data_IF_939148431396
#
_entry.id   IF_939148431396
#
_cell.length_a   1.000
_cell.length_b   1.000
_cell.length_c   1.000
_cell.angle_alpha   90.00
_cell.angle_beta   90.00
_cell.angle_gamma   90.00
#
_symmetry.space_group_name_H-M   'P 1'
#
loop_
_entity.id
_entity.type
_entity.pdbx_description
1 polymer ?
#
# COMPACT_ATOMS: atom_id res chain seq x y z
N UNK A 1 16.59 -1.07 1.68
CA UNK A 1 14.81 -0.93 1.99
C UNK A 1 14.16 -1.63 2.76
N UNK A 2 13.13 -1.09 3.97
CA UNK A 2 12.31 -1.72 4.74
C UNK A 2 11.20 -2.40 3.81
N UNK A 3 9.83 -3.36 4.45
CA UNK A 3 9.20 -3.91 3.99
C UNK A 3 8.21 -3.42 4.79
N UNK A 4 7.36 -2.68 3.98
CA UNK A 4 5.95 -2.79 4.46
C UNK A 4 4.54 -3.57 4.61
N UNK A 5 3.52 -4.06 4.92
CA UNK A 5 2.45 -4.75 5.31
C UNK A 5 1.39 -3.87 5.64
N UNK A 6 0.34 -4.55 5.28
CA UNK A 6 -1.35 -3.79 5.10
C UNK A 6 -1.80 -5.37 5.79
N UNK A 7 -2.52 -5.11 7.01
CA UNK A 7 -3.73 -6.27 7.18
C UNK A 7 -2.84 -7.86 7.08
N UNK A 8 -1.58 -7.51 7.81
CA UNK A 8 -0.52 -8.76 7.55
C UNK A 8 -0.14 -9.23 5.97
N UNK A 9 -0.40 -8.55 4.78
CA UNK A 9 0.07 -8.51 3.58
C UNK A 9 0.99 -8.16 3.49
N UNK A 10 2.15 -8.42 3.02
CA UNK A 10 2.89 -7.79 2.56
C UNK A 10 3.19 -7.28 1.14
N UNK A 11 3.27 -5.87 1.03
CA UNK A 11 2.71 -5.18 -0.33
C UNK A 11 3.92 -5.94 -1.48
N UNK A 12 5.03 -6.29 -1.29
CA UNK A 12 6.16 -6.74 -2.28
C UNK A 12 5.46 -8.35 -2.40
N UNK A 13 4.97 -9.27 -2.25
CA UNK A 13 4.95 -10.30 -2.11
C UNK A 13 3.11 -10.49 -2.90
N UNK A 14 2.48 -9.38 -3.14
CA UNK A 14 1.27 -9.14 -3.94
C UNK A 14 1.66 -9.63 -4.96
N UNK A 15 0.57 -10.85 -5.84
CA UNK A 15 0.64 -10.92 -7.10
C UNK A 15 -0.32 -11.02 -7.40
N UNK A 16 -0.59 -9.84 -8.37
CA UNK A 16 -1.69 -9.79 -9.36
C UNK A 16 -2.02 -10.77 -10.43
N UNK A 17 -3.38 -11.46 -10.58
CA UNK A 17 -2.97 -12.59 -11.89
C UNK A 17 -3.23 -12.16 -13.04
N UNK A 18 -2.43 -12.59 -14.31
CA UNK A 18 -2.37 -12.24 -15.33
C UNK A 18 -3.39 -13.06 -15.70
N UNK A 19 -3.87 -12.83 -17.22
CA UNK A 19 -4.18 -13.91 -18.47
C UNK A 19 -2.78 -14.82 -18.55
N UNK A 20 -2.90 -15.86 -18.32
CA UNK A 20 -2.25 -16.72 -19.05
C UNK A 20 -1.68 -16.88 -20.84
N UNK A 21 -0.43 -16.98 -20.90
CA UNK A 21 -0.14 -16.90 -22.40
C UNK A 21 -0.72 -18.14 -22.79
N UNK A 22 -0.65 -19.16 -22.74
CA UNK A 22 -1.33 -20.62 -22.90
C UNK A 22 -1.89 -21.48 -21.59
N UNK A 23 -3.50 -22.06 -22.07
CA UNK A 23 -3.45 -23.06 -21.43
C UNK A 23 -2.48 -24.25 -20.41
N UNK A 24 -3.06 -24.07 -19.28
CA UNK A 24 -2.45 -24.89 -18.35
C UNK A 24 -0.86 -24.42 -17.48
N UNK A 25 -0.73 -22.66 -17.60
CA UNK A 25 0.25 -21.60 -17.23
C UNK A 25 -0.23 -21.10 -16.23
N UNK A 26 0.01 -20.47 -15.23
CA UNK A 26 -0.32 -19.51 -13.69
C UNK A 26 0.87 -17.86 -14.87
N UNK A 27 -0.08 -16.95 -15.18
CA UNK A 27 0.80 -15.94 -15.24
C UNK A 27 0.23 -15.07 -14.07
N UNK A 28 1.10 -13.94 -13.43
CA UNK A 28 1.52 -13.00 -12.54
C UNK A 28 2.37 -12.01 -12.81
N UNK A 29 1.58 -10.53 -12.57
CA UNK A 29 2.74 -9.53 -11.98
C UNK A 29 2.87 -9.05 -10.90
N UNK A 30 4.11 -9.13 -10.31
CA UNK A 30 4.59 -8.80 -8.88
C UNK A 30 5.50 -7.43 -8.80
N UNK A 31 5.62 -6.60 -7.57
CA UNK A 31 6.58 -5.50 -7.99
C UNK A 31 7.52 -5.93 -6.81
N UNK A 32 8.83 -5.67 -7.30
CA UNK A 32 9.81 -5.66 -5.99
C UNK A 32 9.58 -4.62 -5.04
N UNK A 33 10.64 -5.52 -4.21
CA UNK A 33 10.14 -4.09 -2.48
C UNK A 33 11.24 -3.07 -3.01
N UNK A 34 12.15 -2.30 -3.86
CA UNK A 34 12.41 -1.57 -4.40
C UNK A 34 11.38 -0.25 -5.46
N UNK A 35 10.36 -1.16 -5.56
CA UNK A 35 9.55 -0.63 -5.88
C UNK A 35 8.38 0.46 -5.24
N UNK A 36 8.38 0.13 -3.34
CA UNK A 36 7.47 0.34 -3.12
C UNK A 36 8.37 1.08 -1.65
N UNK A 37 7.83 2.19 -1.67
CA UNK A 37 9.04 3.31 -0.81
C UNK A 37 7.79 3.93 -0.04
N UNK A 38 8.12 3.94 1.37
CA UNK A 38 7.50 5.04 2.22
C UNK A 38 8.44 5.74 3.07
N UNK A 39 8.11 6.79 3.56
CA UNK A 39 8.71 7.73 5.04
C UNK A 39 7.42 7.52 6.14
N UNK A 40 7.76 7.94 7.19
CA UNK A 40 7.40 8.38 8.43
C UNK A 40 7.51 9.56 9.16
N UNK A 41 6.62 10.37 9.21
CA UNK A 41 6.80 11.79 9.74
C UNK A 41 5.64 11.36 11.00
N UNK A 42 6.22 11.72 12.30
CA UNK A 42 5.04 11.74 13.51
C UNK A 42 4.08 10.69 13.07
N UNK A 43 2.67 10.90 13.12
CA UNK A 43 1.72 10.16 13.13
C UNK A 43 1.18 9.55 11.60
N UNK A 44 1.88 9.73 10.83
CA UNK A 44 1.27 9.77 9.00
C UNK A 44 3.10 8.81 8.45
N UNK A 45 2.31 8.02 7.84
CA UNK A 45 3.11 7.09 6.62
C UNK A 45 2.28 7.56 5.61
N UNK A 46 3.38 7.78 4.73
CA UNK A 46 3.87 8.56 3.22
C UNK A 46 3.63 7.10 2.55
N UNK A 47 3.04 6.42 1.46
CA UNK A 47 3.42 5.10 0.88
C UNK A 47 3.28 5.60 -0.63
N UNK A 48 4.53 5.23 -1.73
CA UNK A 48 4.29 5.10 -2.88
C UNK A 48 4.50 3.78 -3.81
N UNK A 49 3.89 3.87 -4.42
CA UNK A 49 3.84 2.42 -4.82
C UNK A 49 3.05 2.43 -6.13
N UNK A 50 3.58 0.84 -7.31
CA UNK A 50 2.85 1.60 -8.77
C UNK A 50 0.94 1.13 -8.91
N UNK A 51 0.66 1.33 -9.39
CA UNK A 51 -1.02 2.00 -9.64
C UNK A 51 -1.56 0.39 -9.88
N UNK A 52 -0.97 -0.17 -10.51
CA UNK A 52 -1.57 -1.79 -10.63
C UNK A 52 -1.23 -2.13 -9.03
N UNK A 53 -0.49 -2.45 -8.60
CA UNK A 53 -0.53 -2.67 -7.15
C UNK A 53 -1.55 -2.06 -6.44
N UNK A 54 -1.76 -0.98 -6.37
CA UNK A 54 -3.02 -0.38 -5.77
C UNK A 54 -4.42 -0.67 -6.22
N UNK A 55 -4.37 -0.77 -7.60
CA UNK A 55 -5.61 -1.56 -7.86
C UNK A 55 -6.06 -3.42 -7.43
N UNK A 56 -5.05 -3.86 -7.28
CA UNK A 56 -4.87 -5.43 -7.05
C UNK A 56 -5.06 -5.27 -5.42
N UNK A 57 -4.66 -4.62 -4.46
CA UNK A 57 -4.70 -4.30 -2.94
C UNK A 57 -6.25 -3.90 -2.92
N UNK A 58 -6.48 -2.98 -4.11
CA UNK A 58 -8.35 -2.73 -3.73
C UNK A 58 -8.90 -3.76 -3.90
N UNK A 59 -8.94 -4.80 -5.21
CA UNK A 59 -9.74 -5.99 -5.62
C UNK A 59 -9.48 -7.00 -4.65
N UNK A 60 -8.29 -7.33 -3.65
CA UNK A 60 -7.82 -8.19 -3.11
C UNK A 60 -8.62 -8.07 -1.57
N UNK A 61 -9.11 -6.82 -0.90
CA UNK A 61 -9.45 -6.11 0.18
C UNK A 61 -8.05 -5.88 1.13
N UNK A 62 -7.07 -5.72 0.40
CA UNK A 62 -5.81 -5.80 1.61
C UNK A 62 -5.84 -4.35 1.41
N UNK A 63 -5.91 -3.28 0.62
CA UNK A 63 -6.18 -1.86 1.28
C UNK A 63 -7.69 -1.76 0.99
N UNK A 64 -8.03 -1.29 2.37
CA UNK A 64 -9.58 -0.42 3.17
C UNK A 64 -10.60 -0.17 2.07
N UNK A 65 -11.91 -0.77 2.04
CA UNK A 65 -12.68 -0.10 0.59
C UNK A 65 -13.24 1.44 1.41
N UNK A 66 -13.35 1.12 3.00
CA UNK A 66 -14.16 2.57 3.40
C UNK A 66 -12.87 3.60 3.77
N UNK A 67 -13.27 4.78 3.62
CA UNK A 67 -12.40 5.78 4.11
C UNK A 67 -12.21 6.12 5.69
N UNK A 68 -13.33 5.13 6.43
CA UNK A 68 -13.39 5.04 8.13
C UNK A 68 -12.60 3.83 8.26
N UNK A 69 -12.44 2.75 7.78
CA UNK A 69 -11.87 1.58 7.93
C UNK A 69 -10.68 1.99 8.40
N UNK A 70 -10.11 1.33 9.44
CA UNK A 70 -8.76 1.24 10.30
C UNK A 70 -8.38 -0.33 10.00
N UNK A 71 -7.10 -0.40 9.88
CA UNK A 71 -6.14 -1.23 9.30
C UNK A 71 -4.96 -1.70 9.87
N UNK A 72 -4.45 -2.92 10.24
CA UNK A 72 -3.22 -2.71 11.15
C UNK A 72 -1.90 -2.31 10.07
N UNK A 73 -0.60 -1.69 10.18
CA UNK A 73 0.17 -1.49 9.42
C UNK A 73 1.52 -2.17 10.33
N UNK A 74 2.11 -2.99 9.28
CA UNK A 74 3.37 -3.32 10.12
C UNK A 74 4.54 -2.81 9.23
N UNK A 75 6.09 -2.84 9.61
CA UNK A 75 7.26 -2.36 9.27
C UNK A 75 8.03 -3.02 9.29
N UNK A 76 8.69 -3.65 8.58
CA UNK A 76 9.89 -5.31 8.40
C UNK A 76 9.38 -6.39 9.38
N UNK A 77 8.09 -6.26 9.47
CA UNK A 77 7.81 -7.79 10.33
C UNK A 77 7.02 -6.85 11.70
N UNK A 78 7.52 -5.81 12.55
CA UNK A 78 6.76 -5.14 13.50
C UNK A 78 5.36 -4.34 12.80
N UNK A 79 4.50 -4.86 13.79
CA UNK A 79 3.40 -4.47 14.46
C UNK A 79 4.22 -2.64 14.45
N UNK A 80 3.79 -1.81 13.45
CA UNK A 80 3.69 0.12 13.65
C UNK A 80 2.31 0.66 14.50
N UNK A 81 1.47 0.42 13.96
CA UNK A 81 0.17 0.97 14.89
C UNK A 81 -1.37 0.24 14.02
N UNK A 82 -2.30 1.06 13.96
CA UNK A 82 -3.61 0.57 13.75
C UNK A 82 -3.41 2.05 12.55
N UNK A 83 -4.48 2.15 11.41
CA UNK A 83 -4.34 3.40 10.28
C UNK A 83 -5.43 3.59 9.61
N UNK A 84 -5.91 4.81 9.08
CA UNK A 84 -6.52 5.02 8.52
C UNK A 84 -6.26 5.78 7.00
N UNK A 85 -6.63 5.19 5.81
CA UNK A 85 -6.42 6.67 4.43
C UNK A 85 -6.80 8.21 4.89
N UNK A 86 -6.06 8.80 4.57
CA UNK A 86 -6.24 10.47 4.54
C UNK A 86 -6.14 11.26 3.24
N UNK A 87 -5.28 10.56 2.81
CA UNK A 87 -5.29 10.67 1.56
C UNK A 87 -4.93 9.55 -0.36
N UNK A 88 -5.12 10.12 -0.83
CA UNK A 88 -4.94 8.94 -1.91
C UNK A 88 -4.90 9.63 -3.27
N UNK A 89 -3.72 9.54 -4.14
CA UNK A 89 -3.27 10.54 -5.53
C UNK A 89 -2.56 9.73 -6.07
N UNK A 90 -3.57 9.60 -7.38
CA UNK A 90 -2.69 9.42 -8.66
C UNK A 90 -1.73 10.21 -9.35
N UNK A 91 -0.28 9.84 -9.30
CA UNK A 91 0.74 10.90 -9.92
C UNK A 91 0.42 11.23 -11.23
N UNK A 92 0.04 12.49 -11.49
CA UNK A 92 -0.80 13.45 -12.53
C UNK A 92 -1.23 14.65 -12.57
N UNK A 93 -1.38 15.11 -11.11
CA UNK A 93 -1.33 16.69 -11.46
C UNK A 93 -0.10 17.58 -11.68
N UNK A 94 0.98 17.42 -11.28
CA UNK A 94 2.83 18.17 -11.48
C UNK A 94 3.76 17.01 -12.23
N UNK A 95 3.41 16.83 -13.43
CA UNK A 95 4.32 16.39 -14.50
C UNK A 95 5.80 15.51 -13.73
N UNK A 96 5.34 14.50 -13.06
CA UNK A 96 5.87 13.81 -12.31
C UNK A 96 5.55 12.04 -13.41
N UNK A 97 6.46 11.44 -14.23
CA UNK A 97 6.27 10.47 -14.81
C UNK A 97 6.25 8.82 -14.13
N UNK A 98 6.37 9.47 -12.94
CA UNK A 98 5.99 7.81 -12.30
C UNK A 98 4.55 7.21 -12.12
N UNK A 99 4.18 5.99 -12.54
CA UNK A 99 2.72 5.39 -11.87
C UNK A 99 2.93 4.83 -10.99
N UNK A 100 3.59 5.95 -9.89
CA UNK A 100 3.39 5.59 -8.48
C UNK A 100 1.98 5.79 -7.75
N UNK A 101 1.21 5.63 -7.03
CA UNK A 101 0.22 6.11 -6.20
C UNK A 101 0.78 6.74 -5.38
N UNK A 102 0.39 7.82 -4.54
CA UNK A 102 0.88 7.88 -3.46
C UNK A 102 -0.26 8.17 -2.38
N UNK A 103 -0.25 7.04 -1.26
CA UNK A 103 -0.68 7.35 0.11
C UNK A 103 -0.36 7.73 1.12
N UNK A 104 -1.46 8.51 1.73
CA UNK A 104 -0.83 8.85 2.91
C UNK A 104 -1.88 8.53 4.39
N UNK A 105 -1.31 7.74 5.22
CA UNK A 105 -2.16 7.22 5.78
C UNK A 105 -1.85 8.20 7.85
N UNK A 106 -3.15 7.74 8.03
CA UNK A 106 -2.93 8.45 9.80
C UNK A 106 -3.44 7.88 10.61
N UNK A 107 -2.56 7.70 11.76
CA UNK A 107 -2.20 6.38 12.75
C UNK A 107 -3.68 6.42 13.18
N UNK A 108 -4.24 6.15 13.63
CA UNK A 108 -5.26 5.65 15.05
C UNK A 108 -4.79 5.55 16.31
N UNK A 109 -5.01 6.63 17.31
CA UNK A 109 -5.20 6.67 18.86
C UNK A 109 -3.74 7.23 19.14
N UNK A 110 -3.80 8.37 19.39
CA UNK A 110 -3.20 8.94 20.08
C UNK A 110 -3.83 9.94 20.42
N UNK A 111 -5.05 9.66 21.53
CA UNK A 111 -5.55 10.97 21.87
C UNK A 111 -4.69 11.93 22.59
N UNK A 112 -4.77 13.19 21.75
CA UNK A 112 -3.84 14.27 22.81
C UNK A 112 -3.81 14.00 24.35
N UNK A 113 -3.10 13.79 24.54
CA UNK A 113 -2.51 14.25 26.45
C UNK A 113 -2.97 15.41 26.60
N UNK A 114 -4.42 15.88 27.52
CA UNK A 114 -4.47 16.95 27.27
C UNK A 114 -3.72 17.24 28.69
#
# INVERSE_FOLDING_TARGET
MQGIAINGTMLHEVRMLMEPYQKGTVSSLGYPKSRIRFTSEGQEIRLWFPAMLALELYRSGTLPQDAKEEFSVSVSGKKVGNYRVIDFRYPGANGSHSEDILMVLAKVGLASSQ
#
